data_IF_825773453425
#
_entry.id   IF_825773453425
#
_cell.length_a   1.000
_cell.length_b   1.000
_cell.length_c   1.000
_cell.angle_alpha   90.00
_cell.angle_beta   90.00
_cell.angle_gamma   90.00
#
_symmetry.space_group_name_H-M   'P 1'
#
loop_
_entity.id
_entity.type
_entity.pdbx_description
1 polymer ?
#
# COMPACT_ATOMS: atom_id res chain seq x y z
N UNK A 1 -3.64 -7.70 -8.20
CA UNK A 1 -2.43 -7.71 -7.88
C UNK A 1 -2.61 -7.53 -6.34
N UNK A 2 -1.85 -8.19 -5.42
CA UNK A 2 -1.80 -7.89 -4.24
C UNK A 2 -0.48 -7.24 -3.82
N UNK A 3 -0.84 -6.72 -2.50
CA UNK A 3 0.49 -5.73 -1.53
C UNK A 3 0.88 -6.71 -0.30
N UNK A 4 1.79 -6.67 0.17
CA UNK A 4 2.51 -7.34 1.17
C UNK A 4 3.23 -6.16 1.86
N UNK A 5 3.05 -5.76 3.69
CA UNK A 5 4.46 -5.37 3.89
C UNK A 5 5.62 -5.97 4.61
N UNK A 6 6.47 -5.64 5.12
CA UNK A 6 7.50 -6.46 5.95
C UNK A 6 7.22 -7.01 6.89
N UNK A 7 5.77 -6.54 7.48
CA UNK A 7 5.48 -7.53 8.42
C UNK A 7 4.69 -8.65 8.41
N UNK A 8 4.16 -9.11 6.88
CA UNK A 8 3.66 -9.69 6.42
C UNK A 8 2.15 -9.45 6.52
N UNK A 9 1.51 -8.29 6.41
CA UNK A 9 0.11 -8.27 6.51
C UNK A 9 0.24 -7.48 5.63
N UNK A 10 -0.91 -7.43 4.39
CA UNK A 10 -1.43 -7.17 3.48
C UNK A 10 -2.63 -7.69 2.45
N UNK A 11 -3.04 -7.69 1.52
CA UNK A 11 -4.22 -8.34 0.49
C UNK A 11 -4.28 -7.85 -0.77
N UNK A 12 -5.62 -7.31 -1.05
CA UNK A 12 -5.71 -7.68 -2.66
C UNK A 12 -6.12 -6.13 -2.51
N UNK A 13 -5.24 -5.44 -3.59
CA UNK A 13 -4.96 -3.83 -4.20
C UNK A 13 -6.48 -3.50 -4.33
N UNK A 14 -7.72 -2.87 -3.52
CA UNK A 14 -9.08 -2.00 -4.37
C UNK A 14 -9.10 -0.78 -4.73
N UNK A 15 -7.94 -0.13 -4.48
CA UNK A 15 -7.91 1.32 -5.07
C UNK A 15 -6.58 1.71 -4.34
N UNK A 16 -5.69 2.93 -4.88
CA UNK A 16 -4.59 3.69 -4.58
C UNK A 16 -5.29 4.99 -5.23
N UNK A 17 -4.84 6.10 -3.80
CA UNK A 17 -5.32 7.57 -3.63
C UNK A 17 -4.29 8.17 -3.92
N UNK A 18 -4.21 9.31 -4.21
CA UNK A 18 -3.32 10.29 -3.96
C UNK A 18 -2.38 10.80 -6.10
N UNK A 19 -1.55 10.82 -5.87
CA UNK A 19 -0.20 11.52 -5.20
C UNK A 19 -1.10 12.74 -4.20
N UNK A 20 -1.04 13.20 -2.52
CA UNK A 20 -1.09 14.06 -1.72
C UNK A 20 0.74 14.18 -1.94
N UNK A 21 0.74 15.52 -2.05
CA UNK A 21 2.38 16.42 -1.07
C UNK A 21 2.36 16.07 0.38
N UNK A 22 3.65 15.65 0.54
CA UNK A 22 4.09 15.77 1.68
C UNK A 22 4.96 17.03 1.90
N UNK A 23 5.15 18.23 2.68
CA UNK A 23 6.30 18.86 2.79
C UNK A 23 7.19 18.26 4.38
N UNK A 24 8.57 17.69 4.15
CA UNK A 24 9.18 17.47 4.75
C UNK A 24 9.71 18.39 5.87
N UNK A 25 9.88 17.79 6.87
CA UNK A 25 10.61 19.58 8.12
C UNK A 25 12.01 20.16 7.37
N UNK A 26 13.22 19.57 6.53
CA UNK A 26 14.02 19.80 5.37
C UNK A 26 13.49 20.61 4.66
N UNK A 27 12.15 20.58 4.27
CA UNK A 27 11.67 21.60 3.19
C UNK A 27 11.13 20.80 1.39
N UNK A 28 11.96 19.81 1.66
CA UNK A 28 11.45 19.02 0.36
C UNK A 28 10.10 18.49 0.30
N UNK A 29 9.75 18.06 -0.90
CA UNK A 29 8.53 17.82 -1.18
C UNK A 29 8.26 15.95 -1.57
N UNK A 30 7.68 15.27 -1.09
CA UNK A 30 7.41 13.74 -1.19
C UNK A 30 6.02 13.39 -1.60
N UNK A 31 6.02 13.02 -2.52
CA UNK A 31 4.15 12.75 -2.99
C UNK A 31 4.19 11.63 -2.60
N UNK A 32 3.41 11.24 -1.95
CA UNK A 32 2.68 10.13 -1.63
C UNK A 32 1.14 9.61 -1.49
N UNK A 33 0.96 8.24 -1.14
CA UNK A 33 -0.16 7.53 -1.76
C UNK A 33 -1.09 6.86 -0.51
N UNK A 34 -2.55 6.63 -0.78
CA UNK A 34 -2.90 5.76 -0.40
C UNK A 34 -3.27 4.70 -0.68
N UNK A 35 -2.97 3.37 -0.13
CA UNK A 35 -3.46 1.80 -0.47
C UNK A 35 -4.33 1.28 0.29
N UNK A 36 -5.52 1.09 -0.40
CA UNK A 36 -6.58 0.65 0.25
C UNK A 36 -6.85 -1.03 -0.36
N UNK A 37 -6.82 -1.70 0.46
CA UNK A 37 -6.71 -3.19 0.01
C UNK A 37 -7.61 -3.95 1.20
N UNK A 38 -8.30 -5.28 0.76
CA UNK A 38 -8.90 -6.35 1.74
C UNK A 38 -8.16 -7.67 1.72
N UNK A 39 -8.23 -8.50 2.40
CA UNK A 39 -7.93 -9.41 3.06
C UNK A 39 -7.86 -10.35 1.93
N UNK A 40 -6.89 -11.33 1.36
CA UNK A 40 -7.07 -11.96 0.09
C UNK A 40 -7.96 -12.93 -0.02
N UNK A 41 -8.92 -13.76 1.54
CA UNK A 41 -9.58 -14.30 1.91
C UNK A 41 -11.19 -13.72 1.53
N UNK A 42 -11.16 -12.21 1.03
CA UNK A 42 -12.58 -11.94 1.22
C UNK A 42 -12.66 -11.16 -0.71
N UNK A 43 -11.86 -11.62 -0.95
CA UNK A 43 -11.69 -11.33 -2.58
C UNK A 43 -13.06 -11.42 -3.54
N UNK A 44 -14.17 -10.50 -3.98
CA UNK A 44 -15.32 -10.63 -4.44
C UNK A 44 -16.26 -10.44 -3.44
N UNK A 45 -16.07 -10.64 -2.19
CA UNK A 45 -17.25 -10.94 -1.29
C UNK A 45 -17.04 -9.38 0.17
N UNK A 46 -16.14 -8.16 -0.45
CA UNK A 46 -16.26 -7.65 0.85
C UNK A 46 -17.04 -6.43 0.70
N UNK A 47 -17.25 -6.05 2.10
CA UNK A 47 -18.02 -4.35 2.30
C UNK A 47 -17.26 -3.62 2.90
N UNK A 48 -17.27 -2.06 2.68
CA UNK A 48 -16.49 -1.28 3.24
C UNK A 48 -15.95 -1.34 4.53
N UNK A 49 -16.59 -2.35 5.35
CA UNK A 49 -15.63 -2.46 6.77
C UNK A 49 -14.37 -3.35 6.46
N UNK A 50 -14.33 -4.23 5.82
CA UNK A 50 -13.04 -5.04 5.17
C UNK A 50 -12.21 -4.32 4.48
N UNK A 51 -12.37 -2.76 4.19
CA UNK A 51 -11.11 -1.58 3.68
C UNK A 51 -10.16 -1.58 4.17
N UNK A 52 -8.90 -2.11 4.25
CA UNK A 52 -7.61 -1.66 5.35
C UNK A 52 -6.54 -0.94 4.44
N UNK A 53 -6.21 0.15 5.08
CA UNK A 53 -5.35 1.28 4.54
C UNK A 53 -3.67 1.10 4.87
N UNK A 54 -2.72 1.04 4.11
CA UNK A 54 -1.24 1.92 4.26
C UNK A 54 -1.27 2.95 3.39
N UNK A 55 -1.44 3.84 4.56
CA UNK A 55 -1.21 5.38 4.19
C UNK A 55 -0.09 6.00 3.87
N UNK A 56 0.71 7.07 3.56
CA UNK A 56 1.50 7.98 3.29
C UNK A 56 2.99 6.76 2.50
N UNK A 57 2.19 5.87 1.98
CA UNK A 57 3.57 5.57 0.97
C UNK A 57 4.09 6.28 -0.33
N UNK A 58 5.49 6.19 -0.05
CA UNK A 58 6.04 6.86 -1.22
C UNK A 58 7.07 6.19 -2.01
N UNK A 59 7.52 6.29 -3.11
CA UNK A 59 8.51 5.55 -3.68
C UNK A 59 9.44 6.47 -4.37
N UNK A 60 10.71 5.69 -3.22
CA UNK A 60 12.31 5.83 -3.33
C UNK A 60 13.13 4.54 -4.12
N UNK A 61 13.75 4.93 -4.58
CA UNK A 61 14.23 4.01 -5.11
C UNK A 61 13.85 2.64 -5.83
N UNK A 62 12.84 2.96 -6.27
CA UNK A 62 12.36 1.58 -7.13
C UNK A 62 11.36 0.86 -5.61
N UNK A 63 11.52 1.11 -4.59
CA UNK A 63 10.83 0.58 -3.23
C UNK A 63 9.99 1.29 -2.39
N UNK A 64 8.68 1.04 -2.45
CA UNK A 64 7.70 1.87 -1.92
C UNK A 64 7.96 1.65 -0.30
N UNK A 65 7.46 2.73 0.34
CA UNK A 65 8.25 2.91 1.82
C UNK A 65 6.90 3.62 2.86
N UNK A 66 6.98 3.61 3.76
CA UNK A 66 6.21 4.69 4.59
C UNK A 66 6.87 5.86 5.17
N UNK A 67 6.54 6.57 4.68
CA UNK A 67 6.87 8.09 4.98
C UNK A 67 7.43 8.39 6.64
N UNK A 68 5.95 8.52 6.83
CA UNK A 68 5.90 9.14 8.84
C UNK A 68 5.64 7.42 9.29
N UNK A 69 6.74 7.70 10.30
CA UNK A 69 6.61 6.88 11.62
C UNK A 69 7.96 5.95 11.88
N UNK A 70 8.84 6.49 10.78
CA UNK A 70 10.34 5.90 10.76
C UNK A 70 10.44 4.75 10.80
N UNK A 71 9.74 3.95 9.89
CA UNK A 71 10.03 2.25 9.98
C UNK A 71 10.53 2.43 8.57
N UNK A 72 11.40 1.48 7.98
CA UNK A 72 12.21 1.13 6.52
C UNK A 72 11.30 -0.08 6.51
N UNK A 73 9.76 -0.20 6.78
CA UNK A 73 8.55 -0.92 5.84
C UNK A 73 8.48 -0.72 4.92
N UNK A 74 8.61 -1.79 3.88
CA UNK A 74 8.35 -1.76 2.39
C UNK A 74 6.92 -2.67 2.29
N UNK A 75 6.61 -2.09 1.55
CA UNK A 75 5.14 -2.44 0.43
C UNK A 75 5.73 -3.56 -0.75
N UNK A 76 5.91 -4.50 -0.70
CA UNK A 76 6.39 -5.36 -2.34
C UNK A 76 4.51 -5.64 -2.67
N UNK A 77 4.87 -5.76 -4.30
CA UNK A 77 3.76 -5.83 -4.89
C UNK A 77 4.01 -7.53 -5.43
N UNK A 78 2.74 -7.90 -5.50
CA UNK A 78 2.31 -9.05 -5.70
C UNK A 78 2.08 -9.18 -7.35
N UNK A 79 2.35 -10.48 -8.08
CA UNK A 79 1.51 -10.23 -8.98
C UNK A 79 0.48 -11.72 -8.64
N UNK A 80 -0.60 -11.42 -8.64
CA UNK A 80 -1.82 -12.73 -8.67
C UNK A 80 -1.69 -13.83 -9.93
N UNK A 81 -1.18 -14.76 -9.15
CA UNK A 81 -1.60 -16.04 -9.93
C UNK A 81 -3.12 -16.01 -10.41
N UNK A 82 -2.76 -16.86 -11.99
CA UNK A 82 -4.25 -16.70 -12.75
C UNK A 82 -4.59 -17.97 -11.84
N UNK A 83 -5.08 -17.71 -11.19
CA UNK A 83 -6.69 -19.35 -10.50
C UNK A 83 -6.25 -20.59 -11.65
N UNK A 84 -6.22 -22.06 -11.08
CA UNK A 84 -6.42 -22.49 -11.91
C UNK A 84 -7.76 -22.48 -12.87
N UNK A 85 -7.65 -23.05 -13.93
CA UNK A 85 -8.65 -22.47 -14.84
C UNK A 85 -9.59 -24.10 -14.81
#
# INVERSE_FOLDING_TARGET
MAVRTSYGTGGIVIAVKGPAIHIAQDGNEYPHFTIVYVPADLCGRHSKLDHNWINECVVVDGRILKLREANSDEVFVEAMAPGPS
#
